data_IF_386628449866
#
_entry.id   IF_386628449866
#
_cell.length_a   1.000
_cell.length_b   1.000
_cell.length_c   1.000
_cell.angle_alpha   90.00
_cell.angle_beta   90.00
_cell.angle_gamma   90.00
#
_symmetry.space_group_name_H-M   'P 1'
#
loop_
_entity.id
_entity.type
_entity.pdbx_description
1 polymer ?
#
# COMPACT_ATOMS: atom_id res chain seq x y z
N UNK A 1 4.19 0.18 -6.87
CA UNK A 1 4.77 1.25 -6.04
C UNK A 1 5.96 0.38 -5.42
N UNK A 2 7.03 1.37 -4.80
CA UNK A 2 8.56 0.69 -4.57
C UNK A 2 8.24 1.03 -2.82
N UNK A 3 8.62 0.53 -2.01
CA UNK A 3 9.67 0.65 -0.53
C UNK A 3 10.69 0.34 -0.32
N UNK A 4 11.08 1.32 0.11
CA UNK A 4 12.93 1.47 0.29
C UNK A 4 12.79 0.81 1.37
N UNK A 5 14.39 -0.44 1.13
CA UNK A 5 14.34 -1.01 2.40
C UNK A 5 15.48 0.25 3.26
N UNK A 6 15.14 0.04 4.62
CA UNK A 6 15.82 0.91 5.46
C UNK A 6 16.84 0.33 6.04
N UNK A 7 18.10 -0.29 5.45
CA UNK A 7 19.14 -0.98 5.30
C UNK A 7 20.29 -0.16 5.05
N UNK A 8 20.62 1.13 4.48
CA UNK A 8 21.43 1.46 3.93
C UNK A 8 21.90 1.65 2.53
N UNK A 9 21.60 0.07 2.46
CA UNK A 9 21.80 -0.44 0.56
C UNK A 9 21.14 -0.17 -0.80
N UNK A 10 20.60 1.16 -0.25
CA UNK A 10 19.65 1.73 -1.66
C UNK A 10 18.79 0.31 -2.51
N UNK A 11 18.33 -0.41 -1.72
CA UNK A 11 17.28 -1.50 -2.55
C UNK A 11 16.21 -1.05 -1.94
N UNK A 12 15.26 -1.41 -3.30
CA UNK A 12 13.87 -1.63 -3.47
C UNK A 12 13.11 -2.51 -3.84
N UNK A 13 11.99 -3.02 -3.04
CA UNK A 13 10.62 -3.99 -3.48
C UNK A 13 10.16 -3.47 -4.90
N UNK A 14 9.80 -4.34 -6.22
CA UNK A 14 8.99 -3.77 -6.98
C UNK A 14 7.77 -5.00 -6.83
N UNK A 15 6.81 -4.71 -7.32
CA UNK A 15 5.59 -5.60 -7.48
C UNK A 15 5.44 -6.01 -9.19
N UNK A 16 5.68 -6.89 -9.45
CA UNK A 16 4.89 -7.24 -11.09
C UNK A 16 3.62 -7.53 -11.76
N UNK A 17 3.36 -7.79 -12.56
CA UNK A 17 1.96 -8.33 -12.78
C UNK A 17 1.47 -9.85 -12.53
N UNK A 18 2.57 -10.48 -12.48
CA UNK A 18 2.81 -12.05 -12.03
C UNK A 18 2.52 -11.73 -10.18
N UNK A 19 1.88 -11.19 -9.02
CA UNK A 19 1.95 -11.00 -8.30
C UNK A 19 3.25 -11.21 -7.38
N UNK A 20 3.93 -11.42 -7.62
CA UNK A 20 5.66 -11.70 -6.93
C UNK A 20 6.28 -10.17 -6.54
N UNK A 21 7.19 -10.61 -5.51
CA UNK A 21 7.91 -9.20 -4.79
C UNK A 21 9.57 -9.49 -5.19
N UNK A 22 9.81 -8.62 -5.97
CA UNK A 22 11.27 -9.00 -6.36
C UNK A 22 11.95 -7.46 -5.79
N UNK A 23 13.18 -7.89 -5.24
CA UNK A 23 14.58 -7.08 -4.75
C UNK A 23 15.30 -6.65 -6.02
N UNK A 24 15.17 -5.39 -5.83
CA UNK A 24 16.45 -4.32 -7.17
C UNK A 24 17.14 -3.86 -6.61
N UNK A 25 18.43 -3.49 -6.86
CA UNK A 25 18.92 -2.34 -6.06
C UNK A 25 18.79 -1.12 -7.01
N UNK A 26 18.93 0.09 -6.88
CA UNK A 26 18.72 1.41 -7.17
C UNK A 26 20.49 1.84 -7.66
N UNK A 27 20.71 2.05 -9.09
CA UNK A 27 21.70 2.68 -9.46
C UNK A 27 21.54 4.05 -8.86
N UNK A 28 23.19 4.47 -8.37
CA UNK A 28 23.27 5.81 -7.95
C UNK A 28 23.42 6.96 -8.96
N UNK A 29 22.47 7.98 -8.57
CA UNK A 29 22.24 9.51 -8.87
C UNK A 29 23.63 9.60 -10.13
N UNK A 30 22.79 9.88 -11.42
CA UNK A 30 24.00 9.60 -12.85
C UNK A 30 25.08 8.84 -13.22
N UNK A 31 24.69 7.42 -12.96
CA UNK A 31 25.06 5.74 -13.42
C UNK A 31 23.65 5.39 -14.26
N UNK A 32 24.04 5.53 -15.29
CA UNK A 32 23.08 4.77 -16.16
C UNK A 32 23.14 3.36 -15.52
N UNK A 33 21.81 2.44 -15.55
CA UNK A 33 22.40 0.96 -16.65
C UNK A 33 22.59 0.38 -17.27
N UNK A 34 23.84 1.38 -17.89
CA UNK A 34 24.14 1.03 -19.31
C UNK A 34 25.25 -0.10 -18.73
N UNK A 35 25.44 -1.83 -19.39
CA UNK A 35 26.79 -2.21 -19.69
C UNK A 35 27.77 -1.23 -20.73
N UNK A 36 29.01 -1.61 -20.76
CA UNK A 36 29.92 -0.89 -21.71
C UNK A 36 29.65 -0.65 -23.35
N UNK A 37 28.79 -1.22 -23.57
CA UNK A 37 28.26 -1.68 -24.86
C UNK A 37 26.35 -0.77 -25.03
N UNK A 38 25.94 0.26 -24.00
CA UNK A 38 24.96 0.59 -24.21
C UNK A 38 23.64 -0.02 -24.08
N UNK A 39 23.44 -0.91 -23.62
CA UNK A 39 21.91 -1.73 -23.05
C UNK A 39 22.13 -2.06 -21.38
N UNK A 40 20.93 -1.41 -21.14
CA UNK A 40 20.84 -1.96 -19.56
C UNK A 40 21.24 -2.75 -19.03
N UNK A 41 22.00 -3.11 -18.16
CA UNK A 41 21.91 -4.03 -17.59
C UNK A 41 20.97 -4.66 -16.88
N UNK A 42 20.44 -5.79 -16.71
CA UNK A 42 19.04 -5.84 -16.33
C UNK A 42 19.37 -6.33 -14.85
N UNK A 43 19.14 -5.30 -13.76
CA UNK A 43 19.43 -5.59 -12.85
C UNK A 43 18.70 -7.05 -12.40
N UNK A 44 19.76 -8.00 -11.66
CA UNK A 44 19.62 -9.38 -11.51
C UNK A 44 18.43 -8.98 -10.35
N UNK A 45 17.28 -9.22 -10.70
CA UNK A 45 16.03 -9.31 -9.32
C UNK A 45 16.11 -10.22 -8.99
N UNK A 46 16.37 -10.42 -7.45
CA UNK A 46 16.18 -11.34 -6.77
C UNK A 46 14.58 -11.53 -6.45
N UNK A 47 13.96 -12.47 -6.75
CA UNK A 47 13.17 -13.06 -5.80
C UNK A 47 12.84 -12.98 -4.30
N UNK A 48 12.24 -12.07 -3.97
CA UNK A 48 11.78 -11.80 -2.36
C UNK A 48 10.75 -12.32 -2.00
N UNK A 49 9.36 -13.01 -2.31
CA UNK A 49 8.37 -13.33 -2.35
C UNK A 49 7.60 -13.79 -3.19
N UNK A 50 7.29 -15.68 -3.35
CA UNK A 50 6.88 -15.87 -4.07
C UNK A 50 5.07 -15.94 -3.89
N UNK A 51 3.97 -15.43 -4.62
CA UNK A 51 3.04 -15.23 -4.33
C UNK A 51 2.17 -16.92 -4.30
N UNK A 52 2.62 -17.42 -5.08
CA UNK A 52 2.01 -18.97 -4.84
C UNK A 52 2.11 -19.42 -3.21
N UNK A 53 3.39 -19.45 -2.45
CA UNK A 53 3.84 -19.62 -1.14
C UNK A 53 2.51 -18.88 -0.44
N UNK A 54 2.12 -17.67 -0.53
CA UNK A 54 1.03 -16.69 -0.10
C UNK A 54 -0.05 -17.54 -0.36
N UNK A 55 -0.32 -17.85 -1.37
CA UNK A 55 -1.60 -18.36 -1.88
C UNK A 55 -1.89 -19.79 -1.14
N UNK A 56 -0.80 -20.49 -1.11
CA UNK A 56 -1.27 -21.74 0.00
C UNK A 56 -1.26 -21.80 1.15
N UNK A 57 -0.20 -20.57 1.76
CA UNK A 57 -0.66 -20.51 3.44
C UNK A 57 -2.60 -20.11 3.33
N UNK A 58 -2.76 -19.41 2.38
CA UNK A 58 -4.14 -18.78 2.52
C UNK A 58 -5.46 -19.16 2.30
N UNK A 59 -5.37 -20.51 1.95
CA UNK A 59 -6.23 -21.57 1.19
C UNK A 59 -6.74 -20.78 0.09
N UNK A 60 -6.28 -19.79 -0.82
CA UNK A 60 -6.57 -19.59 -1.91
C UNK A 60 -6.91 -20.52 -3.06
N UNK A 61 -7.95 -20.41 -3.85
CA UNK A 61 -8.32 -21.17 -5.00
C UNK A 61 -7.14 -20.90 -6.21
N UNK A 62 -7.58 -21.74 -7.37
CA UNK A 62 -6.41 -21.72 -8.26
C UNK A 62 -6.06 -20.34 -8.92
N UNK A 63 -6.90 -19.07 -9.12
CA UNK A 63 -6.70 -18.10 -8.97
C UNK A 63 -5.74 -17.06 -8.62
N UNK A 64 -5.16 -17.86 -7.40
CA UNK A 64 -4.11 -17.21 -6.32
C UNK A 64 -4.56 -16.26 -5.63
N UNK A 65 -3.09 -15.36 -5.97
CA UNK A 65 -3.57 -14.33 -5.23
C UNK A 65 -2.66 -12.46 -5.95
N UNK A 66 -3.37 -11.74 -5.11
CA UNK A 66 -3.17 -10.40 -5.70
C UNK A 66 -2.81 -9.46 -4.66
N UNK A 67 -1.20 -9.62 -4.64
CA UNK A 67 -0.64 -8.30 -3.76
C UNK A 67 -0.89 -7.04 -4.19
N UNK A 68 -1.50 -5.99 -3.06
CA UNK A 68 -1.80 -4.70 -3.56
C UNK A 68 -0.71 -3.88 -2.72
N UNK A 69 -0.37 -4.06 -2.17
CA UNK A 69 1.09 -3.41 -0.83
C UNK A 69 1.60 -4.09 -0.25
N UNK A 70 2.83 -3.83 0.32
CA UNK A 70 4.14 -4.30 1.24
C UNK A 70 4.02 -3.42 1.77
N UNK A 71 4.72 -3.58 3.00
CA UNK A 71 5.26 -2.28 4.07
C UNK A 71 6.36 -3.40 4.98
N UNK A 72 8.09 -2.66 5.14
CA UNK A 72 8.78 -3.18 6.11
C UNK A 72 8.76 -2.72 7.57
N UNK A 73 8.63 -3.99 8.08
CA UNK A 73 8.94 -3.30 9.49
C UNK A 73 10.08 -2.48 9.56
N UNK A 74 9.97 -0.95 10.65
CA UNK A 74 10.92 -0.19 10.74
C UNK A 74 11.93 -0.65 11.96
N UNK A 75 12.06 -2.08 12.24
CA UNK A 75 12.95 -2.51 12.40
C UNK A 75 13.50 -3.73 11.73
N UNK A 76 12.91 -4.41 10.42
CA UNK A 76 13.15 -5.37 9.76
C UNK A 76 14.92 -5.49 9.95
N UNK A 77 16.06 -4.75 10.47
CA UNK A 77 16.91 -5.13 10.20
C UNK A 77 17.56 -6.28 11.18
N UNK A 78 16.88 -5.59 12.75
CA UNK A 78 16.63 -6.98 13.71
C UNK A 78 15.29 -7.90 13.71
N UNK A 79 14.28 -7.82 13.26
CA UNK A 79 13.26 -8.62 13.34
C UNK A 79 13.05 -9.53 11.66
N UNK A 80 13.47 -9.00 10.48
CA UNK A 80 12.74 -9.47 9.44
C UNK A 80 11.50 -9.40 9.31
N UNK A 81 10.43 -8.29 9.58
CA UNK A 81 9.43 -8.23 9.84
C UNK A 81 8.68 -7.60 8.85
N UNK A 82 8.07 -8.27 7.96
CA UNK A 82 7.10 -7.05 7.03
C UNK A 82 5.84 -7.99 6.81
N UNK A 83 5.11 -6.91 5.59
CA UNK A 83 3.45 -6.97 5.89
C UNK A 83 3.18 -6.84 4.23
N UNK A 84 1.88 -7.63 4.02
CA UNK A 84 1.85 -7.39 2.85
C UNK A 84 0.08 -7.26 2.77
N UNK A 85 -0.55 -6.34 1.68
CA UNK A 85 -1.96 -6.65 1.60
C UNK A 85 -2.12 -7.42 0.49
N UNK A 86 -3.37 -8.36 0.40
CA UNK A 86 -3.64 -9.01 -0.87
C UNK A 86 -5.15 -9.10 -0.96
N UNK A 87 -5.15 -9.50 -2.22
CA UNK A 87 -6.77 -10.07 -2.45
C UNK A 87 -6.31 -11.10 -2.87
N UNK A 88 -7.76 -12.51 -2.39
CA UNK A 88 -7.82 -13.40 -2.94
C UNK A 88 -9.11 -14.06 -2.94
N UNK A 89 -9.52 -15.36 -3.62
CA UNK A 89 -10.61 -15.77 -3.57
C UNK A 89 -10.23 -16.82 -3.32
N UNK A 90 -11.50 -17.47 -1.94
CA UNK A 90 -11.72 -18.91 -1.09
C UNK A 90 -12.28 -19.86 -1.58
N UNK A 91 -12.63 -19.98 -2.80
CA UNK A 91 -13.53 -20.57 -3.14
C UNK A 91 -15.23 -20.19 -3.29
N UNK A 92 -15.53 -19.52 -2.39
CA UNK A 92 -16.59 -19.04 -2.27
C UNK A 92 -16.70 -17.53 -1.93
N UNK A 93 -15.62 -17.05 -1.54
CA UNK A 93 -16.23 -15.36 -1.43
C UNK A 93 -14.37 -14.54 -1.88
N UNK A 94 -14.75 -13.53 -2.16
CA UNK A 94 -13.25 -12.72 -2.36
C UNK A 94 -13.03 -12.08 -0.94
N UNK A 95 -11.93 -11.97 -0.61
CA UNK A 95 -11.13 -12.02 0.40
C UNK A 95 -9.89 -10.68 0.51
N UNK A 96 -10.21 -9.70 1.28
CA UNK A 96 -9.35 -8.74 1.51
C UNK A 96 -8.37 -8.98 2.59
N UNK A 97 -6.84 -9.47 2.68
CA UNK A 97 -6.19 -9.61 3.99
C UNK A 97 -4.78 -8.74 4.26
N UNK A 98 -4.44 -8.61 5.45
CA UNK A 98 -3.32 -8.28 5.58
C UNK A 98 -2.64 -9.04 6.38
N UNK A 99 -1.38 -9.70 6.60
CA UNK A 99 -0.90 -10.76 6.88
C UNK A 99 0.97 -10.03 7.01
N UNK A 100 1.40 -10.70 8.33
CA UNK A 100 2.57 -10.51 8.43
C UNK A 100 3.85 -11.61 8.21
N UNK A 101 4.55 -11.09 7.65
CA UNK A 101 5.69 -12.18 6.99
C UNK A 101 6.99 -12.28 7.99
N UNK A 102 7.66 -13.24 7.56
CA UNK A 102 9.40 -13.05 8.09
C UNK A 102 10.16 -13.70 7.39
N UNK A 103 11.04 -11.98 7.13
CA UNK A 103 12.37 -12.67 6.07
C UNK A 103 13.31 -13.73 6.51
N UNK A 104 12.87 -14.31 8.07
CA UNK A 104 13.97 -15.12 8.72
C UNK A 104 13.26 -16.63 8.91
N UNK A 105 12.12 -16.78 8.83
CA UNK A 105 10.82 -17.34 8.57
C UNK A 105 10.10 -17.97 7.86
N UNK A 106 9.61 -18.86 6.51
CA UNK A 106 9.16 -18.75 5.30
C UNK A 106 7.91 -19.04 5.59
N UNK A 107 7.76 -19.83 6.87
CA UNK A 107 6.33 -20.63 6.90
C UNK A 107 6.07 -19.62 8.47
N UNK A 108 6.25 -18.70 8.48
CA UNK A 108 6.01 -17.90 9.86
C UNK A 108 5.00 -16.39 8.52
N UNK A 109 3.39 -16.89 9.51
CA UNK A 109 2.51 -15.79 8.83
C UNK A 109 1.52 -15.81 10.11
N UNK A 110 1.10 -14.46 10.21
CA UNK A 110 0.03 -14.30 11.30
C UNK A 110 -1.07 -13.28 10.34
N UNK A 111 -2.26 -12.93 10.52
CA UNK A 111 -3.08 -12.61 9.86
C UNK A 111 -3.61 -11.62 10.87
N UNK A 112 -3.58 -9.78 10.28
CA UNK A 112 -3.66 -8.89 10.87
C UNK A 112 -5.23 -8.48 10.86
N UNK A 113 -5.88 -8.59 9.50
CA UNK A 113 -7.04 -7.98 9.06
C UNK A 113 -7.37 -8.55 7.84
N UNK A 114 -8.90 -9.02 7.99
CA UNK A 114 -9.62 -9.80 7.17
C UNK A 114 -10.86 -9.12 6.73
N UNK A 115 -10.95 -8.89 5.80
CA UNK A 115 -12.46 -8.42 5.22
C UNK A 115 -13.10 -9.18 3.65
N UNK A 116 -13.93 -9.48 3.77
CA UNK A 116 -14.67 -10.27 2.92
C UNK A 116 -15.09 -9.09 2.00
N UNK A 117 -14.82 -8.89 0.75
CA UNK A 117 -15.24 -8.09 -0.59
C UNK A 117 -16.58 -8.68 -1.21
N UNK A 118 -17.49 -7.97 -1.45
CA UNK A 118 -18.46 -8.14 -1.92
C UNK A 118 -18.15 -8.41 -3.54
N UNK A 119 -19.00 -9.25 -3.98
CA UNK A 119 -18.88 -9.66 -5.78
C UNK A 119 -19.16 -8.43 -6.56
N UNK A 120 -17.65 -8.60 -7.79
CA UNK A 120 -17.89 -7.80 -8.58
C UNK A 120 -16.99 -6.13 -8.32
N UNK A 121 -16.55 -5.68 -7.28
CA UNK A 121 -16.26 -5.20 -6.96
C UNK A 121 -14.92 -4.60 -7.17
N UNK A 122 -14.70 -3.06 -7.77
CA UNK A 122 -13.54 -2.49 -8.64
C UNK A 122 -12.78 -2.01 -7.46
N UNK A 123 -12.04 -1.49 -7.93
CA UNK A 123 -10.85 -0.63 -6.63
C UNK A 123 -10.69 -1.31 -5.30
N UNK A 124 -10.26 -2.41 -5.09
CA UNK A 124 -10.30 -2.66 -3.84
C UNK A 124 -9.69 -1.79 -2.79
N UNK A 125 -8.38 -0.67 -3.88
CA UNK A 125 -6.91 -0.03 -2.63
C UNK A 125 -6.09 -1.30 -2.18
N UNK A 126 -5.56 -0.83 -1.25
CA UNK A 126 -4.58 -2.20 -0.17
C UNK A 126 -3.28 -1.22 -0.22
N UNK A 127 -3.32 -0.30 -0.46
CA UNK A 127 -2.08 0.46 0.24
C UNK A 127 -1.63 0.40 1.52
N UNK A 128 -0.94 -0.25 2.31
CA UNK A 128 -0.23 -0.47 3.97
C UNK A 128 0.56 0.58 4.28
N UNK A 129 0.77 1.19 5.31
CA UNK A 129 2.00 1.69 5.60
C UNK A 129 2.22 2.25 7.07
N UNK A 130 3.29 1.82 7.62
CA UNK A 130 3.90 1.88 9.20
C UNK A 130 3.70 3.39 9.70
N UNK A 131 3.26 3.04 11.11
CA UNK A 131 3.77 4.79 12.01
C UNK A 131 3.64 3.87 13.23
N UNK A 132 5.13 4.49 13.68
CA UNK A 132 5.57 3.98 14.93
C UNK A 132 5.25 5.36 15.80
N UNK A 133 4.35 5.51 17.11
CA UNK A 133 4.44 6.52 17.73
C UNK A 133 4.42 5.66 19.25
N UNK A 134 5.04 6.51 20.16
CA UNK A 134 4.99 6.34 21.90
C UNK A 134 5.17 5.05 21.88
N UNK A 135 6.11 4.37 21.36
CA UNK A 135 6.34 2.90 21.84
C UNK A 135 5.36 2.05 20.99
N UNK A 136 3.76 2.35 20.65
CA UNK A 136 3.20 1.56 19.69
C UNK A 136 3.46 1.57 18.59
N UNK A 137 3.49 0.61 17.85
CA UNK A 137 3.92 0.66 16.29
C UNK A 137 1.59 0.05 15.67
N UNK A 138 1.44 0.84 14.86
CA UNK A 138 0.37 0.95 13.99
C UNK A 138 0.32 0.96 12.57
N UNK A 139 -0.13 -0.34 11.98
CA UNK A 139 -0.21 -0.03 10.09
C UNK A 139 -1.47 0.42 10.22
N UNK A 140 -1.54 1.29 8.76
CA UNK A 140 -2.60 1.65 8.46
C UNK A 140 -3.30 1.27 7.01
N UNK A 141 -4.09 0.93 6.74
CA UNK A 141 -4.71 0.12 5.72
C UNK A 141 -6.28 1.29 4.72
N UNK A 142 -5.21 1.09 3.30
CA UNK A 142 -6.05 2.05 2.95
C UNK A 142 -7.15 1.17 1.74
N UNK A 143 -8.18 1.11 2.09
CA UNK A 143 -9.24 0.55 1.34
C UNK A 143 -9.59 1.26 0.30
N UNK A 144 -10.04 0.98 -1.05
CA UNK A 144 -10.51 2.07 -2.09
C UNK A 144 -11.98 1.72 -2.03
N UNK A 145 -12.25 2.97 -2.69
CA UNK A 145 -14.09 3.12 -2.73
C UNK A 145 -15.12 1.80 -3.17
N UNK A 146 -14.19 0.88 -3.46
CA UNK A 146 -15.40 -0.37 -4.04
C UNK A 146 -16.79 -0.47 -4.96
N UNK A 147 -16.67 0.54 -5.95
CA UNK A 147 -17.14 0.60 -7.01
C UNK A 147 -17.59 -0.61 -7.56
N UNK A 148 -19.04 -0.95 -7.43
CA UNK A 148 -19.38 -2.03 -7.86
C UNK A 148 -20.53 -1.54 -8.92
N UNK A 149 -20.45 -2.54 -10.24
CA UNK A 149 -22.21 -2.41 -11.12
C UNK A 149 -22.52 -3.08 -10.90
N UNK A 150 -23.61 -2.62 -10.92
CA UNK A 150 -25.22 -2.88 -10.56
C UNK A 150 -26.29 -2.76 -12.24
N UNK A 151 -27.22 -3.43 -12.34
CA UNK A 151 -28.68 -2.98 -13.42
C UNK A 151 -29.01 -1.24 -13.49
N UNK A 152 -28.85 -1.00 -11.77
CA UNK A 152 -29.20 0.54 -11.62
C UNK A 152 -28.33 1.53 -12.23
N UNK A 153 -26.47 1.08 -12.54
CA UNK A 153 -25.71 1.66 -12.45
C UNK A 153 -24.49 1.65 -12.14
N UNK A 154 -23.34 2.20 -11.47
CA UNK A 154 -22.29 1.82 -10.21
C UNK A 154 -23.37 2.72 -9.20
N UNK A 155 -22.61 1.75 -8.39
CA UNK A 155 -22.63 1.88 -6.60
C UNK A 155 -21.17 2.32 -6.16
N UNK A 156 -21.29 3.75 -5.63
CA UNK A 156 -19.68 3.85 -4.46
C UNK A 156 -20.30 3.60 -3.24
N UNK A 157 -19.21 2.77 -2.69
CA UNK A 157 -19.32 1.97 -1.19
C UNK A 157 -18.61 3.26 0.21
N UNK A 158 -18.02 4.18 -0.79
CA UNK A 158 -16.81 4.88 0.18
C UNK A 158 -17.97 5.74 1.35
N UNK A 159 -18.82 5.77 1.01
CA UNK A 159 -19.42 6.32 2.39
C UNK A 159 -20.60 5.57 3.18
N UNK A 160 -20.78 4.05 2.37
CA UNK A 160 -21.53 3.55 3.54
C UNK A 160 -20.88 3.21 4.43
N UNK A 161 -21.59 2.73 5.56
CA UNK A 161 -21.28 2.44 6.88
C UNK A 161 -21.17 1.30 6.98
N UNK A 162 -22.19 0.28 6.15
CA UNK A 162 -22.33 -1.23 5.99
C UNK A 162 -21.06 -1.71 5.50
N UNK A 163 -20.03 -0.91 5.06
CA UNK A 163 -19.17 -1.23 4.14
C UNK A 163 -17.81 -1.07 4.70
N UNK A 164 -16.69 -2.03 4.91
CA UNK A 164 -14.77 -1.44 4.75
C UNK A 164 -14.74 -1.32 3.85
N UNK A 165 -15.19 -0.48 2.65
CA UNK A 165 -14.83 0.00 1.66
C UNK A 165 -14.80 1.10 1.34
N UNK A 166 -13.95 2.10 1.32
CA UNK A 166 -13.94 3.35 0.93
C UNK A 166 -13.21 3.83 2.37
N UNK A 167 -12.95 2.84 3.04
CA UNK A 167 -12.28 3.48 4.84
C UNK A 167 -10.77 3.30 5.03
N UNK A 168 -9.97 4.29 5.81
CA UNK A 168 -9.23 4.03 6.63
C UNK A 168 -9.15 2.94 7.70
N UNK A 169 -8.37 1.84 7.97
CA UNK A 169 -8.02 1.20 8.94
C UNK A 169 -6.81 1.75 9.71
N UNK A 170 -6.83 1.77 11.22
CA UNK A 170 -5.74 1.95 11.65
C UNK A 170 -5.92 0.42 12.59
N UNK A 171 -4.67 -0.24 12.53
CA UNK A 171 -4.83 -2.08 13.27
C UNK A 171 -3.14 -1.53 14.32
N UNK A 172 -3.44 -1.69 15.48
CA UNK A 172 -2.72 -1.65 16.41
C UNK A 172 -1.56 -3.17 16.44
N UNK A 173 -0.35 -3.17 16.41
CA UNK A 173 0.62 -4.25 15.58
C UNK A 173 1.36 -4.66 17.22
N UNK A 174 0.14 -5.12 18.38
CA UNK A 174 0.92 -5.65 19.79
C UNK A 174 1.81 -6.69 19.18
N UNK A 175 2.56 -6.97 20.52
CA UNK A 175 3.43 -8.31 20.09
C UNK A 175 2.03 -9.68 20.60
N UNK A 176 1.53 -9.47 21.10
CA UNK A 176 0.17 -10.31 21.31
C UNK A 176 -1.00 -10.19 20.79
N UNK A 177 -2.15 -11.53 20.37
CA UNK A 177 -3.41 -11.17 19.51
C UNK A 177 -4.11 -11.45 20.82
N UNK A 178 -5.59 -10.78 20.65
CA UNK A 178 -5.61 -10.70 19.17
C UNK A 178 -6.23 -8.62 18.72
N UNK A 179 -5.90 -8.76 17.22
CA UNK A 179 -5.31 -7.30 16.87
C UNK A 179 -6.13 -6.16 16.68
N UNK A 180 -6.28 -5.26 17.41
CA UNK A 180 -7.88 -4.51 17.53
C UNK A 180 -7.23 -3.29 16.28
N UNK A 181 -8.49 -3.58 15.53
CA UNK A 181 -8.60 -2.31 14.42
C UNK A 181 -9.47 -1.37 14.60
N UNK A 182 -9.22 0.00 14.45
CA UNK A 182 -10.36 0.80 13.60
C UNK A 182 -10.39 1.81 12.63
N UNK A 183 -11.99 1.97 12.01
CA UNK A 183 -11.72 2.94 11.23
C UNK A 183 -11.53 4.39 11.83
N UNK A 184 -10.23 5.13 10.68
CA UNK A 184 -10.24 6.67 10.99
C UNK A 184 -10.46 7.48 10.40
N UNK A 185 -10.74 6.85 8.82
CA UNK A 185 -11.57 7.64 7.97
C UNK A 185 -12.59 7.25 6.75
N UNK A 186 -13.09 7.60 6.00
CA UNK A 186 -14.13 7.35 5.25
C UNK A 186 -14.57 8.25 4.35
N UNK A 187 -15.05 7.38 3.06
CA UNK A 187 -15.17 8.76 1.84
C UNK A 187 -13.87 8.75 1.14
N UNK A 188 -13.12 7.40 1.38
CA UNK A 188 -12.04 7.43 0.47
C UNK A 188 -12.33 6.72 -1.18
N UNK A 189 -11.94 7.49 -1.95
CA UNK A 189 -12.28 7.75 -3.24
C UNK A 189 -11.72 6.03 -3.94
N UNK A 190 -10.78 6.67 -5.28
CA UNK A 190 -9.87 5.62 -5.57
C UNK A 190 -8.89 5.74 -4.90
N UNK A 191 -7.85 5.51 -4.40
CA UNK A 191 -6.21 5.72 -3.61
C UNK A 191 -5.79 5.72 -4.68
N UNK A 192 -4.73 5.71 -4.95
CA UNK A 192 -3.35 6.07 -5.53
C UNK A 192 -2.06 6.70 -4.51
N UNK A 193 -2.38 6.78 -3.57
CA UNK A 193 -1.32 7.10 -2.66
C UNK A 193 -1.94 7.99 -1.64
N UNK A 194 -1.87 7.62 -0.25
CA UNK A 194 -1.67 7.75 1.07
C UNK A 194 -0.57 8.23 2.35
N UNK A 195 -0.53 9.32 2.65
CA UNK A 195 0.98 8.92 3.94
C UNK A 195 0.30 9.82 5.13
N UNK A 196 0.67 9.55 6.03
CA UNK A 196 0.48 10.30 7.83
C UNK A 196 1.44 11.88 7.30
N UNK A 197 1.04 13.04 8.06
CA UNK A 197 1.66 14.23 7.63
C UNK A 197 2.56 14.04 8.83
N UNK A 198 4.05 14.51 8.35
CA UNK A 198 4.96 14.19 9.06
C UNK A 198 4.71 15.66 9.88
N UNK A 199 3.86 16.24 10.01
CA UNK A 199 4.07 17.88 10.42
C UNK A 199 2.79 17.56 11.53
N UNK A 200 1.59 16.73 11.27
CA UNK A 200 0.47 16.78 12.29
C UNK A 200 0.28 15.28 12.17
N UNK A 201 0.62 14.74 13.41
CA UNK A 201 0.18 13.41 13.03
C UNK A 201 -0.77 12.75 13.28
N UNK A 202 -2.21 14.00 13.35
CA UNK A 202 -3.50 13.68 13.15
C UNK A 202 -4.60 13.88 12.25
N UNK A 203 -3.23 14.37 10.74
CA UNK A 203 -3.78 14.48 9.54
C UNK A 203 -2.55 13.13 8.89
N UNK A 204 -3.52 12.69 7.37
CA UNK A 204 -2.82 12.19 6.69
C UNK A 204 -3.12 12.73 5.06
N UNK A 205 -2.26 12.56 4.42
CA UNK A 205 -2.70 13.37 3.20
C UNK A 205 -3.22 11.72 1.99
N UNK A 206 -4.07 12.37 1.48
CA UNK A 206 -4.41 11.03 0.88
C UNK A 206 -4.86 11.55 -1.19
N UNK A 207 -3.80 11.12 -1.87
CA UNK A 207 -4.28 11.19 -3.62
C UNK A 207 -5.28 10.23 -4.06
N UNK A 208 -6.62 10.77 -4.16
CA UNK A 208 -7.34 10.10 -5.17
C UNK A 208 -8.15 10.55 -6.91
N UNK A 209 -8.26 9.12 -6.94
CA UNK A 209 -9.10 9.85 -8.30
C UNK A 209 -10.35 9.64 -8.23
N UNK A 210 -11.15 10.83 -8.16
CA UNK A 210 -13.15 11.40 -7.99
C UNK A 210 -13.24 11.66 -9.06
N UNK A 211 -14.55 10.98 -9.92
CA UNK A 211 -15.02 11.55 -10.72
C UNK A 211 -14.36 11.77 -11.93
N UNK A 212 -13.28 10.68 -12.12
CA UNK A 212 -12.11 10.75 -12.98
C UNK A 212 -11.08 11.78 -12.91
N UNK A 213 -11.08 13.06 -11.78
CA UNK A 213 -10.34 14.07 -11.12
C UNK A 213 -9.45 13.38 -10.46
N UNK A 214 -8.07 14.21 -10.30
CA UNK A 214 -7.15 13.49 -9.55
C UNK A 214 -7.37 14.84 -8.20
N UNK A 215 -7.27 14.57 -7.47
CA UNK A 215 -7.79 15.60 -6.00
C UNK A 215 -6.08 15.26 -4.65
N UNK A 216 -5.83 15.55 -3.91
CA UNK A 216 -5.09 15.58 -2.83
C UNK A 216 -5.73 16.08 -1.72
N UNK A 217 -6.10 15.04 -0.79
CA UNK A 217 -7.14 16.06 0.63
C UNK A 217 -5.90 15.49 1.59
N UNK A 218 -6.11 16.82 2.72
CA UNK A 218 -5.79 16.39 3.62
C UNK A 218 -6.91 15.66 4.91
N UNK A 219 -6.97 14.80 5.29
CA UNK A 219 -8.15 13.89 6.17
C UNK A 219 -7.40 13.90 7.63
N UNK A 220 -8.54 14.23 8.76
CA UNK A 220 -8.59 14.41 9.80
C UNK A 220 -8.75 13.10 10.22
N UNK A 221 -7.83 11.96 10.72
CA UNK A 221 -7.75 11.08 11.01
C UNK A 221 -8.05 10.89 12.62
N UNK A 222 -8.31 11.63 13.85
CA UNK A 222 -8.80 11.40 14.69
C UNK A 222 -10.44 11.59 14.73
N UNK A 223 -11.20 12.44 13.69
CA UNK A 223 -12.10 12.17 13.24
C UNK A 223 -12.97 11.28 12.70
N UNK A 224 -13.61 10.07 12.56
CA UNK A 224 -13.99 9.45 11.46
C UNK A 224 -15.14 9.89 10.64
N UNK A 225 -15.25 11.10 10.69
CA UNK A 225 -16.03 12.00 9.86
C UNK A 225 -15.44 12.20 8.29
N UNK A 226 -15.93 12.07 7.33
CA UNK A 226 -15.75 12.54 6.41
C UNK A 226 -15.26 14.08 6.26
N UNK A 227 -14.23 14.52 6.71
CA UNK A 227 -13.61 15.54 6.86
C UNK A 227 -12.22 15.71 6.31
N UNK A 228 -12.26 16.66 5.36
CA UNK A 228 -11.31 17.04 4.55
C UNK A 228 -10.64 18.25 4.28
N UNK A 229 -9.53 18.69 4.33
CA UNK A 229 -9.34 20.16 3.42
C UNK A 229 -8.81 19.77 1.54
N UNK A 230 -9.19 20.33 0.70
CA UNK A 230 -9.14 19.60 -0.50
C UNK A 230 -7.55 20.40 -0.95
N UNK A 231 -6.61 19.90 -1.20
CA UNK A 231 -5.29 20.62 -0.98
C UNK A 231 -5.00 21.15 -2.73
N UNK A 232 -5.39 20.25 -3.23
CA UNK A 232 -5.32 19.87 -4.90
C UNK A 232 -6.61 19.21 -5.54
N UNK A 233 -6.75 19.99 -6.81
CA UNK A 233 -8.14 19.77 -7.80
C UNK A 233 -7.59 19.52 -9.05
N UNK A 234 -7.44 18.98 -9.63
CA UNK A 234 -7.21 19.00 -11.46
C UNK A 234 -7.02 17.42 -12.55
N UNK A 235 -6.46 17.70 -13.51
CA UNK A 235 -6.21 16.61 -14.26
C UNK A 235 -4.93 16.78 -13.75
N UNK A 236 -3.94 15.68 -13.14
CA UNK A 236 -2.85 14.99 -13.22
C UNK A 236 -2.90 14.26 -14.58
N UNK A 237 -1.41 14.08 -14.94
CA UNK A 237 -1.01 12.77 -15.40
C UNK A 237 -0.96 11.73 -14.27
N UNK A 238 -1.63 10.52 -14.78
CA UNK A 238 -2.07 9.48 -13.71
C UNK A 238 -1.22 9.34 -12.62
N UNK A 239 -1.79 10.06 -11.17
CA UNK A 239 -1.33 9.10 -10.29
C UNK A 239 -0.82 8.03 -10.16
N UNK A 240 0.00 7.31 -10.39
CA UNK A 240 0.56 5.75 -10.16
C UNK A 240 1.12 4.73 -9.27
N UNK A 241 1.52 6.16 -8.33
CA UNK A 241 1.31 5.59 -6.86
C UNK A 241 1.79 6.33 -5.69
N UNK A 242 2.58 6.02 -4.78
CA UNK A 242 2.29 6.14 -3.77
C UNK A 242 3.16 7.80 -2.73
N UNK A 243 2.72 8.10 -2.00
CA UNK A 243 2.82 9.72 -1.69
C UNK A 243 4.06 8.82 -0.50
N UNK A 244 5.66 9.39 -0.53
CA UNK A 244 6.67 9.11 0.56
C UNK A 244 7.31 10.85 0.57
N UNK A 245 6.91 11.30 2.01
CA UNK A 245 7.42 12.13 2.24
C UNK A 245 8.64 12.18 2.92
N UNK A 246 9.75 12.23 2.73
CA UNK A 246 11.27 12.71 3.03
C UNK A 246 11.64 13.70 3.80
N UNK A 247 12.09 13.81 4.76
CA UNK A 247 12.14 14.64 5.99
C UNK A 247 14.25 14.88 6.10
N UNK A 248 14.12 13.51 5.41
CA UNK A 248 15.94 13.56 5.52
C UNK A 248 16.36 13.52 4.00
N UNK A 249 16.07 13.82 2.93
CA UNK A 249 16.55 13.50 2.06
C UNK A 249 17.87 14.62 1.49
N UNK A 250 18.83 13.73 1.45
CA UNK A 250 19.99 14.44 1.23
C UNK A 250 20.15 15.46 -0.27
N UNK A 251 19.33 15.58 -0.85
CA UNK A 251 18.84 15.97 -2.02
C UNK A 251 17.66 16.99 -1.57
N UNK A 252 18.22 18.55 -2.06
CA UNK A 252 17.62 19.38 -1.06
C UNK A 252 16.53 20.11 -1.92
N UNK A 253 16.35 19.19 -3.48
CA UNK A 253 15.01 19.11 -4.53
C UNK A 253 13.56 18.04 -4.19
N UNK A 254 14.39 17.70 -3.06
CA UNK A 254 13.19 16.36 -2.48
C UNK A 254 13.25 16.76 -1.35
N UNK A 255 13.84 17.62 -0.49
CA UNK A 255 13.67 18.09 0.84
C UNK A 255 12.16 18.57 0.77
N UNK A 256 11.60 18.39 1.87
CA UNK A 256 9.44 18.83 2.12
C UNK A 256 8.90 19.01 0.92
N UNK A 257 9.08 17.82 -0.19
CA UNK A 257 8.37 17.52 -1.11
C UNK A 257 8.08 16.12 -1.42
N UNK A 258 6.73 16.01 -1.39
CA UNK A 258 6.03 14.73 -2.07
C UNK A 258 6.71 14.25 -3.57
N UNK A 259 7.23 12.74 -2.75
CA UNK A 259 7.73 12.04 -4.04
C UNK A 259 6.55 11.21 -4.13
N UNK A 260 5.52 11.40 -5.35
CA UNK A 260 4.82 9.79 -5.68
C UNK A 260 5.87 9.11 -6.37
N UNK A 261 5.28 8.05 -5.89
CA UNK A 261 6.48 6.69 -6.54
C UNK A 261 5.60 6.42 -7.83
N UNK A 262 5.72 7.65 -8.69
CA UNK A 262 5.11 6.77 -10.13
C UNK A 262 5.97 5.87 -10.45
N UNK A 263 6.08 4.54 -10.58
CA UNK A 263 6.26 3.66 -11.12
C UNK A 263 5.55 3.31 -12.46
N UNK A 264 5.86 4.45 -13.54
CA UNK A 264 5.21 3.64 -14.63
C UNK A 264 5.86 2.98 -15.49
N UNK A 265 5.13 1.45 -15.13
CA UNK A 265 5.90 0.16 -15.84
C UNK A 265 4.82 0.86 -17.57
N UNK A 266 6.05 1.48 -18.14
CA UNK A 266 5.70 1.56 -19.52
C UNK A 266 6.27 -0.02 -19.95
N UNK A 267 5.35 -0.70 -20.34
CA UNK A 267 4.97 -1.89 -21.61
C UNK A 267 3.99 -2.18 -22.30
#
# INVERSE_FOLDING_TARGET
>A
MANGFADGLGRHLLFGNDSNVWLDTIPKHGNTLDDDDGKLKAAARTLFLNASDVARQLGADDDGVQIKGIEVHPEFATNGRFFISCVYNNGSSKQFVVVELSAQDSEKMDTIFTEELPQGVQSSGGQIFFKHANNTSYIYIVMGHGVIKSDAGYVDLSSDESSSLGKVFRVEIPETSPKTHQIVAKGIADPKGCNINPDDRRCMFCSLVVDGTAQVRLINIESVRETYTLIFNGSLPEITGGFKYDRASTDPSLERKYASICLALDH
#
